data_IF_797654273200
#
_entry.id   IF_797654273200
#
_cell.length_a   1.000
_cell.length_b   1.000
_cell.length_c   1.000
_cell.angle_alpha   90.00
_cell.angle_beta   90.00
_cell.angle_gamma   90.00
#
_symmetry.space_group_name_H-M   'P 1'
#
loop_
_entity.id
_entity.type
_entity.pdbx_description
1 polymer ?
#
# COMPACT_ATOMS: atom_id res chain seq x y z
N UNK A 1 -12.24 -7.28 50.25
CA UNK A 1 -12.47 -9.19 49.35
C UNK A 1 -11.46 -9.30 47.90
N UNK A 2 -9.97 -8.74 48.69
CA UNK A 2 -8.98 -8.78 47.36
C UNK A 2 -7.72 -9.33 47.96
N UNK A 3 -7.78 -10.15 48.98
CA UNK A 3 -6.59 -10.39 50.03
C UNK A 3 -6.54 -11.65 49.90
N UNK A 4 -7.99 -12.73 49.58
CA UNK A 4 -7.96 -14.34 49.41
C UNK A 4 -7.50 -14.83 48.32
N UNK A 5 -7.34 -14.20 47.03
CA UNK A 5 -7.15 -14.74 45.83
C UNK A 5 -5.36 -15.05 45.69
N UNK A 6 -4.68 -14.02 46.30
CA UNK A 6 -3.21 -14.48 46.41
C UNK A 6 -2.69 -15.38 47.16
N UNK A 7 -3.16 -15.65 48.71
CA UNK A 7 -2.78 -17.00 48.91
C UNK A 7 -2.59 -18.52 48.80
N UNK A 8 -4.10 -18.93 48.48
CA UNK A 8 -3.94 -19.50 47.20
C UNK A 8 -2.96 -20.12 46.54
N UNK A 9 -2.73 -18.83 45.69
CA UNK A 9 -1.67 -19.22 44.92
C UNK A 9 0.26 -19.62 45.22
N UNK A 10 0.46 -18.78 46.52
CA UNK A 10 1.55 -19.21 47.42
C UNK A 10 1.00 -20.43 47.95
N UNK A 11 0.22 -21.25 48.40
CA UNK A 11 -0.13 -22.55 48.52
C UNK A 11 0.23 -23.76 47.55
N UNK A 12 -0.04 -23.16 46.39
CA UNK A 12 -0.03 -24.41 45.52
C UNK A 12 1.46 -23.43 44.83
N UNK A 13 2.00 -22.79 44.98
CA UNK A 13 3.71 -23.10 44.64
C UNK A 13 4.37 -23.51 45.62
N UNK A 14 4.52 -23.61 46.60
CA UNK A 14 4.79 -24.24 47.69
C UNK A 14 4.58 -26.11 47.75
N UNK A 15 3.19 -26.20 47.54
CA UNK A 15 2.91 -27.51 47.08
C UNK A 15 4.10 -27.95 46.16
N UNK A 16 4.05 -27.38 45.20
CA UNK A 16 4.82 -27.87 44.08
C UNK A 16 6.13 -28.06 43.83
N UNK A 17 6.78 -26.81 44.80
CA UNK A 17 8.01 -26.80 45.28
C UNK A 17 8.66 -27.98 46.03
N UNK A 18 7.76 -28.09 47.45
CA UNK A 18 7.75 -29.63 47.91
C UNK A 18 7.36 -30.83 47.05
N UNK A 19 6.74 -30.79 46.38
CA UNK A 19 6.90 -32.25 45.99
C UNK A 19 7.64 -32.42 44.76
N UNK A 20 8.71 -31.27 44.09
CA UNK A 20 9.74 -31.35 43.40
C UNK A 20 10.95 -31.94 43.85
N UNK A 21 11.06 -31.49 45.27
CA UNK A 21 12.28 -31.69 46.27
C UNK A 21 11.96 -33.19 46.36
N UNK A 22 10.71 -33.50 46.68
CA UNK A 22 10.77 -35.07 47.25
C UNK A 22 10.90 -36.31 46.08
N UNK A 23 10.42 -35.80 44.76
CA UNK A 23 10.53 -36.46 43.69
C UNK A 23 12.22 -36.11 43.30
N UNK A 24 12.86 -35.24 43.94
CA UNK A 24 13.99 -35.12 43.50
C UNK A 24 14.69 -36.21 44.44
N UNK A 25 14.56 -36.39 45.48
CA UNK A 25 15.48 -36.92 46.54
C UNK A 25 14.74 -38.41 46.45
N UNK A 26 13.48 -38.73 45.96
CA UNK A 26 13.13 -40.00 45.55
C UNK A 26 14.66 -40.55 44.43
N UNK A 27 14.76 -40.08 43.04
CA UNK A 27 15.90 -39.75 42.06
C UNK A 27 17.07 -40.52 42.62
N UNK A 28 17.20 -39.29 43.54
CA UNK A 28 18.77 -39.11 43.88
C UNK A 28 19.42 -40.74 44.56
N UNK A 29 18.55 -41.48 45.15
CA UNK A 29 18.73 -42.69 45.68
C UNK A 29 19.54 -43.52 44.98
N UNK A 30 18.74 -43.90 43.64
CA UNK A 30 19.59 -45.29 42.64
C UNK A 30 21.06 -44.87 42.24
N UNK A 31 20.74 -43.39 42.32
CA UNK A 31 21.85 -42.57 41.93
C UNK A 31 23.27 -43.06 42.97
N UNK A 32 22.69 -43.21 43.90
CA UNK A 32 23.80 -43.38 45.07
C UNK A 32 24.35 -42.06 46.20
N UNK A 33 23.66 -41.28 45.34
CA UNK A 33 23.95 -39.68 46.41
C UNK A 33 23.27 -39.28 47.45
N UNK A 34 22.58 -40.51 48.05
CA UNK A 34 21.89 -40.66 49.75
C UNK A 34 22.10 -41.83 49.93
N UNK A 35 22.76 -42.23 51.25
CA UNK A 35 22.73 -43.42 51.93
C UNK A 35 21.87 -44.10 52.66
N UNK A 36 20.73 -43.26 52.48
CA UNK A 36 19.77 -43.88 53.54
C UNK A 36 18.77 -44.86 53.12
N UNK A 37 18.56 -45.82 54.04
CA UNK A 37 17.66 -47.12 53.48
C UNK A 37 15.80 -46.73 53.77
N UNK A 38 15.18 -46.84 52.41
CA UNK A 38 13.74 -46.59 52.26
C UNK A 38 13.07 -47.49 53.34
N UNK A 39 12.77 -46.63 54.66
CA UNK A 39 11.77 -46.65 55.08
C UNK A 39 10.02 -46.38 55.30
N UNK A 40 9.38 -47.44 55.60
CA UNK A 40 8.30 -47.87 55.14
C UNK A 40 7.38 -46.34 55.14
N UNK A 41 7.39 -45.82 56.27
CA UNK A 41 6.72 -44.35 57.14
C UNK A 41 7.43 -43.26 55.54
N UNK A 42 8.60 -43.46 54.78
CA UNK A 42 8.95 -42.55 53.69
C UNK A 42 8.09 -42.59 52.51
N UNK A 43 7.82 -43.96 52.56
CA UNK A 43 7.25 -44.32 50.95
C UNK A 43 5.27 -43.72 51.45
N UNK A 44 5.17 -43.87 52.68
CA UNK A 44 3.71 -43.63 52.83
C UNK A 44 3.19 -41.89 53.03
N UNK A 45 4.37 -41.45 53.65
CA UNK A 45 4.22 -39.93 53.60
C UNK A 45 4.69 -39.32 51.79
N UNK A 46 5.32 -39.74 51.02
CA UNK A 46 5.35 -39.66 49.47
C UNK A 46 3.84 -40.49 48.79
N UNK A 47 3.64 -41.25 49.32
CA UNK A 47 1.80 -41.38 48.46
C UNK A 47 0.86 -40.37 49.13
N UNK A 48 0.92 -40.33 50.57
CA UNK A 48 -0.25 -39.07 50.76
C UNK A 48 0.16 -37.99 50.38
N UNK A 49 1.67 -37.03 50.34
CA UNK A 49 1.76 -36.52 49.61
C UNK A 49 0.82 -36.24 47.95
N UNK A 50 1.01 -37.29 47.08
CA UNK A 50 0.95 -37.37 46.22
C UNK A 50 -1.02 -37.48 46.15
N UNK A 51 -0.99 -37.96 46.73
CA UNK A 51 -2.68 -37.79 46.98
C UNK A 51 -3.35 -37.28 46.98
N UNK A 52 -2.70 -36.06 47.92
CA UNK A 52 -3.56 -34.67 47.96
C UNK A 52 -3.24 -33.86 46.92
N UNK A 53 -1.95 -34.38 46.37
CA UNK A 53 -1.47 -33.33 44.89
C UNK A 53 -2.22 -34.24 43.65
N UNK A 54 -3.67 -34.13 43.41
CA UNK A 54 -4.32 -34.87 42.72
C UNK A 54 -4.50 -34.19 40.86
N UNK A 55 -3.91 -32.89 41.47
CA UNK A 55 -3.46 -31.96 39.58
C UNK A 55 -2.22 -32.70 39.28
N UNK A 56 -1.09 -32.85 40.10
CA UNK A 56 0.27 -33.38 40.13
C UNK A 56 0.19 -35.02 39.23
N UNK A 57 -0.77 -35.92 40.12
CA UNK A 57 -1.08 -37.35 39.40
C UNK A 57 -1.61 -37.04 38.20
N UNK A 58 -2.68 -35.98 37.72
CA UNK A 58 -3.02 -35.53 36.29
C UNK A 58 -2.15 -35.60 35.61
N UNK A 59 -1.05 -34.72 35.83
CA UNK A 59 0.12 -34.18 35.09
C UNK A 59 0.84 -35.19 34.74
N UNK A 60 1.32 -36.16 36.14
CA UNK A 60 2.12 -37.13 35.79
C UNK A 60 1.47 -38.67 34.87
N UNK A 61 0.14 -38.75 35.12
CA UNK A 61 -0.77 -39.30 34.28
C UNK A 61 -0.67 -39.01 32.58
N UNK A 62 -0.32 -37.95 32.57
CA UNK A 62 -0.61 -37.15 30.70
C UNK A 62 0.87 -37.19 30.57
N UNK A 63 2.05 -36.92 30.88
CA UNK A 63 3.33 -37.66 31.19
C UNK A 63 3.69 -38.91 31.03
N UNK A 64 2.43 -40.16 31.39
CA UNK A 64 2.67 -41.45 31.64
C UNK A 64 3.19 -41.72 29.71
N UNK A 65 4.07 -42.25 29.72
CA UNK A 65 4.67 -43.08 28.65
C UNK A 65 3.57 -44.35 28.89
N UNK A 66 2.93 -43.98 27.46
CA UNK A 66 1.90 -45.52 26.97
C UNK A 66 2.90 -45.99 26.22
N UNK A 67 2.73 -47.44 25.79
CA UNK A 67 3.53 -48.82 25.45
C UNK A 67 4.43 -48.13 23.67
N UNK A 68 3.45 -47.26 23.77
CA UNK A 68 4.01 -46.68 22.05
C UNK A 68 4.31 -44.72 22.09
N UNK A 69 4.04 -44.28 23.48
CA UNK A 69 3.11 -42.89 23.58
C UNK A 69 4.25 -41.94 23.93
N UNK A 70 5.52 -41.55 23.80
CA UNK A 70 6.46 -40.56 23.35
C UNK A 70 7.09 -40.37 21.49
N UNK A 71 7.50 -41.25 20.83
CA UNK A 71 7.82 -41.39 20.05
C UNK A 71 6.89 -40.82 18.82
N UNK A 72 5.58 -41.27 19.18
CA UNK A 72 4.70 -41.07 17.99
C UNK A 72 4.01 -39.28 17.91
N UNK A 73 3.92 -38.96 19.07
CA UNK A 73 4.08 -37.53 19.18
C UNK A 73 5.29 -36.64 18.25
N UNK A 74 6.32 -36.63 18.76
CA UNK A 74 7.46 -36.72 18.34
C UNK A 74 7.41 -36.41 16.59
N UNK A 75 7.29 -37.71 16.68
CA UNK A 75 7.43 -37.62 14.61
C UNK A 75 6.08 -36.91 14.38
N UNK A 76 5.05 -36.88 15.06
CA UNK A 76 4.04 -36.01 14.28
C UNK A 76 4.41 -34.76 14.29
N UNK A 77 5.03 -33.81 15.27
CA UNK A 77 5.43 -32.74 15.98
C UNK A 77 6.67 -32.02 14.70
N UNK A 78 7.39 -33.01 14.28
CA UNK A 78 8.65 -33.05 13.36
C UNK A 78 8.15 -33.22 11.74
N UNK A 79 7.14 -33.79 11.33
CA UNK A 79 6.08 -33.45 10.52
C UNK A 79 5.74 -32.58 10.32
N UNK A 80 4.89 -31.89 11.33
CA UNK A 80 4.33 -30.70 11.28
C UNK A 80 5.15 -29.41 11.12
N UNK A 81 6.37 -29.51 12.01
CA UNK A 81 7.42 -28.48 11.98
C UNK A 81 7.73 -28.52 10.54
N UNK A 82 8.58 -29.83 9.43
CA UNK A 82 8.60 -29.40 8.54
C UNK A 82 7.89 -28.76 7.75
N UNK A 83 6.31 -29.48 7.68
CA UNK A 83 5.68 -28.93 6.36
C UNK A 83 5.60 -27.18 6.93
N UNK A 84 5.60 -27.01 8.41
CA UNK A 84 5.87 -25.31 8.52
C UNK A 84 6.83 -24.57 8.26
N UNK A 85 8.19 -25.20 8.23
CA UNK A 85 9.37 -24.80 6.97
C UNK A 85 8.99 -24.22 5.68
N UNK A 86 8.48 -25.60 5.22
CA UNK A 86 8.19 -25.56 3.75
C UNK A 86 7.54 -24.46 3.06
N UNK A 87 6.14 -24.13 3.96
CA UNK A 87 5.16 -22.83 4.10
C UNK A 87 5.75 -21.79 4.28
N UNK A 88 6.94 -21.87 5.33
CA UNK A 88 7.31 -20.40 5.85
C UNK A 88 8.57 -19.74 4.74
N UNK A 89 9.10 -21.20 4.04
CA UNK A 89 9.99 -20.83 2.80
C UNK A 89 9.49 -20.05 1.46
N UNK A 90 8.15 -20.79 0.95
CA UNK A 90 7.89 -20.41 0.00
C UNK A 90 6.65 -18.94 0.52
N UNK A 91 6.13 -18.88 1.59
CA UNK A 91 5.75 -17.49 1.88
C UNK A 91 6.79 -16.62 1.64
N UNK A 92 8.29 -17.05 1.90
CA UNK A 92 9.22 -15.79 2.23
C UNK A 92 9.84 -15.52 0.16
N UNK A 93 9.81 -16.55 -0.28
CA UNK A 93 9.70 -16.59 -2.00
C UNK A 93 8.78 -15.79 -2.37
N UNK A 94 7.45 -15.81 -2.04
CA UNK A 94 5.96 -14.96 -2.50
C UNK A 94 6.21 -13.41 -1.85
N UNK A 95 6.68 -12.97 -0.66
CA UNK A 95 6.56 -11.73 0.17
C UNK A 95 8.02 -10.97 -1.39
N UNK A 96 9.31 -11.75 -1.41
CA UNK A 96 10.74 -11.55 -2.09
C UNK A 96 9.83 -11.36 -3.43
N UNK A 97 8.77 -12.05 -4.06
CA UNK A 97 8.31 -11.76 -5.56
C UNK A 97 6.93 -10.51 -5.46
N UNK A 98 6.49 -10.17 -4.29
CA UNK A 98 5.59 -8.81 -4.48
C UNK A 98 6.21 -7.48 -4.13
N UNK A 99 7.71 -8.08 -3.39
CA UNK A 99 8.41 -6.59 -3.13
C UNK A 99 9.50 -6.47 -4.82
N UNK A 100 9.13 -7.37 -5.35
CA UNK A 100 10.25 -6.75 -6.60
C UNK A 100 9.44 -6.35 -7.71
N UNK A 101 7.78 -6.84 -7.66
CA UNK A 101 6.60 -6.13 -8.40
C UNK A 101 6.19 -5.10 -8.47
N UNK A 102 6.41 -4.24 -7.04
CA UNK A 102 6.11 -3.21 -6.32
C UNK A 102 7.12 -2.18 -6.55
N UNK A 103 8.30 -2.54 -6.50
CA UNK A 103 9.73 -2.02 -6.96
C UNK A 103 9.55 -1.55 -8.58
N UNK A 104 8.99 -2.49 -9.65
CA UNK A 104 8.82 -2.28 -10.60
C UNK A 104 7.73 -1.12 -11.25
N UNK A 105 6.63 -1.48 -10.57
CA UNK A 105 4.95 -0.13 -10.02
C UNK A 105 5.77 0.85 -9.76
N UNK A 106 6.43 1.53 -8.93
CA UNK A 106 6.78 2.58 -8.65
C UNK A 106 7.82 3.20 -10.06
N UNK A 107 8.64 2.23 -10.24
CA UNK A 107 9.43 2.77 -11.62
C UNK A 107 8.85 3.16 -12.76
N UNK A 108 7.86 2.51 -13.08
CA UNK A 108 6.36 2.52 -14.15
C UNK A 108 6.14 3.87 -13.92
N UNK A 109 5.60 4.17 -12.55
CA UNK A 109 4.79 5.16 -12.05
C UNK A 109 5.46 6.93 -12.45
N UNK A 110 6.87 6.81 -11.97
CA UNK A 110 7.73 7.14 -12.20
C UNK A 110 8.03 8.17 -13.91
N UNK A 111 8.20 6.91 -14.04
CA UNK A 111 8.10 6.85 -16.17
C UNK A 111 7.39 7.48 -16.86
N UNK A 112 6.27 7.33 -15.94
CA UNK A 112 4.73 7.54 -16.94
C UNK A 112 4.58 8.99 -16.39
N UNK A 113 5.10 9.76 -14.71
CA UNK A 113 4.52 11.08 -15.21
C UNK A 113 5.85 11.71 -15.48
N UNK A 114 7.43 11.15 -15.69
CA UNK A 114 7.94 11.39 -16.91
C UNK A 114 7.31 12.21 -18.50
N UNK A 115 7.18 10.59 -18.82
CA UNK A 115 6.26 10.75 -20.33
C UNK A 115 5.15 11.75 -20.41
N UNK A 116 4.60 11.97 -19.32
CA UNK A 116 3.45 13.01 -19.26
C UNK A 116 3.76 14.18 -19.22
N UNK A 117 5.27 14.57 -18.92
CA UNK A 117 5.71 15.85 -18.73
C UNK A 117 6.12 16.20 -20.06
N UNK A 118 6.73 15.64 -20.87
CA UNK A 118 6.87 15.50 -22.21
C UNK A 118 5.78 15.87 -23.34
N UNK A 119 4.89 14.66 -23.02
CA UNK A 119 3.70 14.97 -23.62
C UNK A 119 3.30 16.47 -23.56
N UNK A 120 3.51 16.73 -22.26
CA UNK A 120 2.39 18.40 -22.09
C UNK A 120 3.10 19.16 -22.50
N UNK A 121 4.78 19.30 -22.64
CA UNK A 121 5.50 20.36 -23.23
C UNK A 121 5.16 20.26 -24.61
N UNK A 122 5.09 19.24 -25.14
CA UNK A 122 4.77 19.05 -26.97
C UNK A 122 3.58 20.15 -27.28
N UNK A 123 2.30 19.49 -26.62
CA UNK A 123 1.29 19.97 -26.54
C UNK A 123 0.68 21.68 -26.63
N UNK A 124 1.61 22.04 -25.81
CA UNK A 124 1.86 23.76 -24.95
C UNK A 124 2.01 24.02 -26.58
N UNK A 125 3.20 23.68 -27.15
CA UNK A 125 4.13 24.57 -28.50
C UNK A 125 3.66 23.78 -29.73
N UNK A 126 2.39 23.39 -29.61
CA UNK A 126 2.07 22.75 -31.30
C UNK A 126 1.11 23.70 -32.32
N UNK A 127 0.38 24.57 -31.35
CA UNK A 127 -0.30 25.90 -32.06
C UNK A 127 0.55 27.28 -31.52
N UNK A 128 0.56 28.24 -32.30
CA UNK A 128 0.38 29.70 -32.15
C UNK A 128 -0.52 30.33 -31.14
N UNK A 129 -0.42 31.55 -30.53
CA UNK A 129 -1.30 31.90 -29.90
C UNK A 129 -2.68 32.56 -30.78
N UNK A 130 -2.28 32.76 -32.27
CA UNK A 130 -3.03 33.38 -33.27
C UNK A 130 -3.81 32.01 -33.47
N UNK A 131 -3.51 30.91 -33.48
CA UNK A 131 -3.94 29.32 -33.94
C UNK A 131 -5.19 28.70 -32.86
N UNK A 132 -4.70 29.03 -32.03
CA UNK A 132 -5.35 28.54 -30.24
C UNK A 132 -6.65 29.17 -30.46
N UNK A 133 -6.38 31.26 -30.73
CA UNK A 133 -7.55 32.09 -30.84
C UNK A 133 -8.24 31.74 -31.93
N UNK A 134 -7.92 30.77 -32.74
CA UNK A 134 -8.96 30.87 -33.94
C UNK A 134 -9.28 29.38 -33.76
N UNK A 135 -8.95 28.28 -32.94
CA UNK A 135 -9.78 27.09 -32.48
C UNK A 135 -10.59 27.19 -31.43
N UNK A 136 -10.40 28.33 -30.48
CA UNK A 136 -11.49 29.00 -29.74
C UNK A 136 -12.78 29.35 -29.72
N UNK A 137 -12.20 30.10 -30.84
CA UNK A 137 -13.57 30.87 -31.76
C UNK A 137 -13.86 30.51 -32.66
N UNK A 138 -13.92 28.85 -33.34
CA UNK A 138 -14.15 27.92 -33.89
C UNK A 138 -15.18 26.99 -32.57
N UNK A 139 -14.54 26.81 -31.52
CA UNK A 139 -15.48 25.91 -30.34
C UNK A 139 -16.84 26.98 -29.83
N UNK A 140 -16.80 28.20 -30.30
CA UNK A 140 -17.28 28.62 -29.49
C UNK A 140 -18.99 28.68 -29.88
N UNK A 141 -20.00 29.48 -29.57
CA UNK A 141 -21.43 29.30 -30.03
C UNK A 141 -21.47 30.85 -30.89
N UNK A 142 -20.42 31.70 -30.89
CA UNK A 142 -20.31 33.06 -31.63
C UNK A 142 -20.03 33.10 -33.09
N UNK A 143 -20.39 33.95 -33.63
CA UNK A 143 -20.09 34.11 -34.87
C UNK A 143 -18.92 34.14 -35.38
N UNK A 144 -17.69 33.42 -36.56
CA UNK A 144 -16.90 33.83 -36.17
C UNK A 144 -16.27 34.89 -37.77
N UNK A 145 -16.51 35.95 -37.60
CA UNK A 145 -16.22 36.71 -38.75
C UNK A 145 -14.55 37.30 -39.26
N UNK A 146 -14.28 36.84 -40.58
CA UNK A 146 -12.85 36.63 -40.91
C UNK A 146 -12.58 37.75 -41.91
N UNK A 147 -11.53 37.68 -42.24
CA UNK A 147 -10.44 38.86 -43.03
C UNK A 147 -9.44 37.67 -44.03
N UNK A 148 -9.82 37.58 -45.23
CA UNK A 148 -8.82 36.47 -45.83
C UNK A 148 -7.51 37.35 -45.64
N UNK A 149 -6.74 36.32 -45.57
CA UNK A 149 -5.28 36.27 -45.58
C UNK A 149 -4.84 35.50 -45.99
N UNK A 150 -3.01 35.81 -46.74
CA UNK A 150 -2.52 34.21 -46.91
C UNK A 150 -1.45 33.75 -45.51
N UNK A 151 -1.25 34.36 -44.43
CA UNK A 151 -1.28 34.23 -43.18
C UNK A 151 -2.32 33.15 -42.67
N UNK A 152 -3.37 34.01 -42.71
CA UNK A 152 -4.70 33.11 -41.60
C UNK A 152 -4.87 31.79 -42.90
N UNK A 153 -4.66 31.95 -44.33
CA UNK A 153 -4.88 30.57 -44.75
C UNK A 153 -3.95 29.25 -44.46
N UNK A 154 -2.84 29.61 -43.90
CA UNK A 154 -1.75 28.87 -43.84
C UNK A 154 -1.48 28.51 -42.28
N UNK A 155 -2.44 29.29 -41.10
CA UNK A 155 -3.29 28.87 -40.01
C UNK A 155 -4.14 27.91 -40.32
N UNK A 156 -5.03 28.07 -40.88
CA UNK A 156 -6.04 27.42 -41.23
C UNK A 156 -6.10 25.90 -41.73
N UNK A 157 -5.11 25.98 -42.75
CA UNK A 157 -4.05 24.44 -43.44
C UNK A 157 -3.61 23.61 -42.57
N UNK A 158 -2.40 24.49 -41.56
CA UNK A 158 -1.78 24.00 -40.58
C UNK A 158 -2.78 23.02 -39.18
N UNK A 159 -3.97 24.21 -38.88
CA UNK A 159 -4.99 23.62 -37.72
C UNK A 159 -5.88 22.40 -38.11
N UNK A 160 -5.99 22.28 -39.86
CA UNK A 160 -6.55 20.92 -40.51
C UNK A 160 -5.50 20.30 -40.39
N UNK A 161 -4.52 20.15 -40.93
CA UNK A 161 -3.48 19.00 -40.71
C UNK A 161 -3.16 18.48 -39.24
N UNK A 162 -3.02 19.05 -38.41
CA UNK A 162 -3.74 18.57 -37.05
C UNK A 162 -4.59 17.45 -37.00
N UNK A 163 -5.56 18.02 -37.78
CA UNK A 163 -6.79 17.19 -37.54
C UNK A 163 -7.64 17.91 -36.59
N UNK A 164 -7.39 19.33 -36.13
CA UNK A 164 -7.96 20.14 -34.94
C UNK A 164 -9.26 20.55 -35.87
N UNK A 165 -9.22 20.47 -37.27
CA UNK A 165 -10.62 21.35 -38.11
C UNK A 165 -10.82 20.49 -38.67
N UNK A 166 -11.82 20.23 -39.50
CA UNK A 166 -12.16 19.76 -40.81
C UNK A 166 -13.42 20.40 -41.61
N UNK A 167 -12.82 20.57 -42.72
CA UNK A 167 -13.51 21.10 -44.21
C UNK A 167 -15.32 20.85 -43.69
N UNK A 168 -16.08 22.24 -43.78
CA UNK A 168 -17.42 21.57 -44.09
C UNK A 168 -17.83 21.23 -45.48
N UNK A 169 -18.83 20.15 -46.18
CA UNK A 169 -18.41 19.18 -46.94
C UNK A 169 -19.17 20.41 -48.34
N UNK A 170 -18.13 20.05 -49.54
CA UNK A 170 -18.11 20.82 -50.51
C UNK A 170 -17.34 22.44 -50.63
N UNK A 171 -17.09 22.69 -48.95
CA UNK A 171 -16.37 24.00 -49.42
C UNK A 171 -14.64 23.55 -48.76
N UNK A 172 -14.06 24.36 -49.39
CA UNK A 172 -12.29 24.01 -49.04
C UNK A 172 -11.81 25.77 -48.54
N UNK A 173 -10.97 25.73 -47.99
CA UNK A 173 -9.92 26.80 -47.69
C UNK A 173 -9.50 27.88 -48.52
N UNK A 174 -9.72 27.09 -49.74
CA UNK A 174 -8.30 27.79 -51.09
C UNK A 174 -9.99 28.24 -51.65
N UNK A 175 -11.10 28.05 -51.42
CA UNK A 175 -13.01 28.93 -52.41
C UNK A 175 -13.30 29.94 -50.98
N UNK A 176 -12.81 30.24 -50.41
CA UNK A 176 -13.54 31.09 -49.39
C UNK A 176 -13.16 32.22 -49.71
N UNK A 177 -14.14 32.84 -49.56
CA UNK A 177 -14.51 34.27 -50.32
C UNK A 177 -13.54 35.59 -49.14
N UNK A 178 -13.20 36.45 -49.36
CA UNK A 178 -12.73 37.43 -48.96
C UNK A 178 -12.92 37.91 -47.30
N UNK A 179 -14.07 38.17 -47.15
CA UNK A 179 -14.90 38.06 -45.85
C UNK A 179 -16.37 37.36 -45.95
N UNK A 180 -16.20 36.73 -44.57
CA UNK A 180 -17.40 35.79 -43.79
C UNK A 180 -17.30 35.00 -42.68
N UNK A 181 -18.33 34.60 -42.28
CA UNK A 181 -18.38 33.48 -41.07
C UNK A 181 -17.60 32.34 -41.34
N UNK A 182 -16.50 32.21 -41.05
CA UNK A 182 -15.29 31.13 -40.91
C UNK A 182 -16.35 29.92 -40.65
N UNK A 183 -17.06 29.57 -39.48
CA UNK A 183 -17.75 28.46 -38.86
C UNK A 183 -19.06 27.68 -40.67
N UNK A 184 -19.04 28.58 -41.19
CA UNK A 184 -19.69 28.37 -42.91
C UNK A 184 -19.05 26.94 -43.67
N UNK A 185 -17.70 27.28 -43.56
CA UNK A 185 -16.56 26.94 -44.19
C UNK A 185 -15.73 25.64 -43.30
N UNK A 186 -15.53 25.70 -42.24
CA UNK A 186 -14.96 25.05 -41.33
C UNK A 186 -15.53 24.65 -40.10
N UNK A 187 -15.47 23.30 -39.16
CA UNK A 187 -16.09 23.27 -37.96
C UNK A 187 -14.65 22.62 -37.31
N UNK A 188 -15.03 22.30 -36.03
CA UNK A 188 -14.15 22.55 -35.36
C UNK A 188 -14.11 20.73 -34.72
N UNK A 189 -12.87 19.64 -35.01
CA UNK A 189 -12.98 18.29 -34.18
C UNK A 189 -13.20 17.51 -33.54
N UNK A 190 -13.85 16.67 -32.69
CA UNK A 190 -13.83 16.19 -31.79
C UNK A 190 -12.48 16.13 -30.95
N UNK A 191 -11.32 16.07 -31.67
CA UNK A 191 -10.12 16.03 -31.33
C UNK A 191 -9.37 17.19 -30.91
N UNK A 192 -9.91 18.47 -32.11
CA UNK A 192 -9.70 20.01 -31.42
C UNK A 192 -10.10 20.52 -30.20
N UNK A 193 -11.34 20.09 -30.39
CA UNK A 193 -12.56 20.12 -28.38
C UNK A 193 -11.80 19.58 -27.71
N UNK A 194 -11.08 18.43 -27.78
CA UNK A 194 -10.13 17.42 -26.25
C UNK A 194 -8.90 18.30 -25.99
N UNK A 195 -8.09 18.98 -27.23
CA UNK A 195 -6.53 19.58 -26.78
C UNK A 195 -7.34 21.19 -26.58
N UNK A 196 -8.46 21.65 -26.38
CA UNK A 196 -8.62 22.72 -26.29
C UNK A 196 -8.83 22.96 -24.60
N UNK A 197 -9.88 21.76 -23.87
CA UNK A 197 -10.22 21.43 -22.67
C UNK A 197 -8.90 20.98 -21.98
N UNK A 198 -7.91 20.22 -22.28
CA UNK A 198 -6.51 19.87 -22.04
C UNK A 198 -5.38 21.20 -21.69
N UNK A 199 -5.47 22.55 -22.23
CA UNK A 199 -5.02 23.62 -22.20
C UNK A 199 -5.91 24.45 -21.14
N UNK A 200 -7.11 24.41 -21.26
CA UNK A 200 -7.66 25.29 -20.53
C UNK A 200 -7.79 24.58 -18.95
N UNK A 201 -8.17 23.20 -18.33
CA UNK A 201 -7.26 23.11 -17.33
C UNK A 201 -6.41 22.76 -16.79
N UNK A 202 -5.59 22.97 -17.51
CA UNK A 202 -4.08 23.27 -16.98
C UNK A 202 -3.78 24.58 -16.65
N UNK A 203 -3.97 25.92 -17.41
CA UNK A 203 -4.05 27.11 -17.07
C UNK A 203 -4.86 27.35 -16.06
N UNK A 204 -5.89 26.53 -15.67
CA UNK A 204 -6.35 26.56 -14.41
C UNK A 204 -5.92 26.14 -13.03
N UNK A 205 -5.22 25.20 -13.38
CA UNK A 205 -4.25 24.25 -12.20
C UNK A 205 -2.85 25.13 -11.83
N UNK A 206 -2.49 25.97 -12.86
CA UNK A 206 -1.57 26.88 -12.65
C UNK A 206 -1.64 27.92 -11.80
N UNK A 207 -3.38 28.23 -12.09
CA UNK A 207 -3.56 29.89 -11.16
C UNK A 207 -3.85 29.14 -9.71
N UNK A 208 -4.48 27.85 -9.63
CA UNK A 208 -4.66 27.70 -8.45
C UNK A 208 -3.56 27.47 -7.72
N UNK A 209 -2.07 26.61 -8.21
CA UNK A 209 -0.98 26.67 -7.41
C UNK A 209 -0.65 27.59 -6.91
N UNK A 210 -0.96 28.85 -7.34
CA UNK A 210 -0.49 30.40 -7.57
C UNK A 210 -0.68 31.07 -6.21
N UNK A 211 -2.30 30.94 -6.05
CA UNK A 211 -3.14 31.35 -5.02
C UNK A 211 -2.55 30.33 -3.87
N UNK A 212 -2.60 29.34 -3.75
CA UNK A 212 -1.78 28.58 -2.67
C UNK A 212 -0.51 29.11 -1.78
N UNK A 213 0.11 29.73 -2.50
CA UNK A 213 1.84 29.72 -2.43
C UNK A 213 1.61 31.13 -2.03
N UNK A 214 0.79 32.40 -2.57
CA UNK A 214 0.69 33.49 -1.97
C UNK A 214 -0.28 33.60 -0.44
N UNK A 215 -1.03 32.66 0.01
CA UNK A 215 -1.14 32.46 1.13
C UNK A 215 -0.83 32.47 2.18
N UNK A 216 0.41 32.06 2.52
CA UNK A 216 1.30 31.40 3.25
C UNK A 216 2.46 32.73 3.40
N UNK A 217 2.47 33.85 3.08
CA UNK A 217 3.28 35.06 3.12
C UNK A 217 2.52 35.96 4.28
N UNK A 218 2.56 35.78 5.14
CA UNK A 218 1.85 36.21 6.25
C UNK A 218 2.92 37.86 6.37
N UNK A 219 2.11 38.93 6.59
CA UNK A 219 2.69 40.48 6.25
C UNK A 219 2.56 40.73 7.61
N UNK A 220 3.55 40.17 8.54
CA UNK A 220 3.70 40.69 10.29
C UNK A 220 5.15 40.41 10.40
N UNK A 221 5.81 41.32 9.44
CA UNK A 221 7.65 41.31 9.66
C UNK A 221 8.15 42.77 9.29
N UNK A 222 7.28 43.77 10.11
CA UNK A 222 8.51 44.98 10.33
C UNK A 222 6.93 45.83 11.56
N UNK A 223 7.59 45.82 12.67
CA UNK A 223 7.50 47.16 13.52
C UNK A 223 8.58 46.55 14.47
N UNK A 224 10.11 46.34 14.83
CA UNK A 224 10.21 46.85 16.14
C UNK A 224 11.91 47.03 15.35
N UNK A 225 12.17 47.61 15.51
CA UNK A 225 13.74 48.52 15.71
C UNK A 225 13.86 49.69 16.03
N UNK A 226 14.04 49.66 17.58
CA UNK A 226 14.55 50.41 18.04
C UNK A 226 16.00 51.24 17.56
#
# INVERSE_FOLDING_TARGET
MRQFINQSKWDSFLLVVVTCFSLFYLLAIPFGWIRTRFELTEIIIFTIILLINSELLERLRKLGINKDGITFELDQIQAEQKNQRDNIETNKANIEAVTNILQRLTLLEAQLAENRKDSHLLSQNLLDDYELKHLRKLASDTPFNYKRQPSFERELRHLRALGFVENMPGKTISHMPERGDLKEHLRITEHGKQYLDKIESMATTDYSASISNNSSRDPSEKSDRT
#
